data_IF_287127678240
#
_entry.id   IF_287127678240
#
_cell.length_a   1.000
_cell.length_b   1.000
_cell.length_c   1.000
_cell.angle_alpha   90.00
_cell.angle_beta   90.00
_cell.angle_gamma   90.00
#
_symmetry.space_group_name_H-M   'P 1'
#
loop_
_entity.id
_entity.type
_entity.pdbx_description
1 polymer ?
#
# COMPACT_ATOMS: atom_id res chain seq x y z
N UNK A 1 -3.66 -20.42 -19.70
CA UNK A 1 -2.66 -19.49 -19.39
C UNK A 1 -3.20 -18.40 -18.32
N UNK A 2 -2.84 -18.69 -16.91
CA UNK A 2 -3.17 -17.45 -16.22
C UNK A 2 -2.11 -16.10 -16.61
N UNK A 3 -2.85 -15.30 -16.90
CA UNK A 3 -1.69 -14.27 -16.99
C UNK A 3 -1.67 -13.34 -15.75
N UNK A 4 -0.27 -13.60 -14.99
CA UNK A 4 -0.02 -13.67 -14.08
C UNK A 4 0.80 -11.68 -13.89
N UNK A 5 0.34 -11.38 -14.77
CA UNK A 5 0.96 -9.79 -15.03
C UNK A 5 -0.14 -8.83 -15.33
N UNK A 6 -0.99 -9.19 -14.64
CA UNK A 6 -2.68 -8.36 -14.71
C UNK A 6 -2.43 -7.18 -13.51
N UNK A 7 -2.57 -6.00 -14.05
CA UNK A 7 -2.71 -5.15 -13.23
C UNK A 7 -4.54 -4.94 -12.64
N UNK A 8 -4.50 -4.83 -10.97
CA UNK A 8 -5.66 -5.24 -10.81
C UNK A 8 -6.13 -3.70 -10.33
N UNK A 9 -5.70 -2.76 -10.32
CA UNK A 9 -6.00 -1.43 -10.55
C UNK A 9 -6.51 -1.34 -12.17
N UNK A 10 -6.34 -1.78 -13.11
CA UNK A 10 -6.95 -1.36 -14.51
C UNK A 10 -8.37 -1.60 -14.67
N UNK A 11 -8.97 -2.72 -13.49
CA UNK A 11 -10.03 -2.59 -13.44
C UNK A 11 -11.21 -1.55 -12.82
N UNK A 12 -10.65 -0.65 -12.38
CA UNK A 12 -11.41 0.27 -11.63
C UNK A 12 -11.46 1.64 -11.98
N UNK A 13 -11.50 1.33 -13.60
CA UNK A 13 -11.42 2.64 -14.18
C UNK A 13 -10.18 3.57 -14.28
N UNK A 14 -9.98 4.45 -15.60
CA UNK A 14 -9.05 4.84 -15.26
C UNK A 14 -9.25 6.59 -14.74
N UNK A 15 -8.00 6.67 -13.98
CA UNK A 15 -7.92 8.02 -13.22
C UNK A 15 -6.69 9.29 -13.53
N UNK A 16 -6.48 10.15 -13.32
CA UNK A 16 -5.52 11.03 -13.71
C UNK A 16 -4.31 10.37 -12.45
N UNK A 17 -2.82 9.80 -13.00
CA UNK A 17 -2.13 9.58 -12.41
C UNK A 17 -0.61 10.73 -11.94
N UNK A 18 -0.49 10.65 -10.31
CA UNK A 18 0.68 11.72 -10.13
C UNK A 18 1.82 10.92 -9.75
N UNK A 19 2.58 11.82 -9.28
CA UNK A 19 4.05 11.08 -8.96
C UNK A 19 3.77 10.73 -7.48
N UNK A 20 4.69 9.38 -7.34
CA UNK A 20 4.99 8.87 -6.29
C UNK A 20 6.35 8.49 -6.39
N UNK A 21 7.26 8.47 -5.46
CA UNK A 21 8.75 8.65 -5.36
C UNK A 21 8.90 7.62 -3.87
N UNK A 22 10.16 6.71 -3.89
CA UNK A 22 10.57 6.50 -2.55
C UNK A 22 12.31 6.66 -2.99
N UNK A 23 13.02 6.14 -1.31
CA UNK A 23 14.17 6.25 -1.04
C UNK A 23 14.65 4.97 -0.87
N UNK A 24 13.55 4.07 -0.62
CA UNK A 24 13.88 2.56 -0.11
C UNK A 24 13.46 1.65 -1.11
N UNK A 25 12.32 2.36 -2.21
CA UNK A 25 11.65 1.20 -3.07
C UNK A 25 11.92 2.04 -4.59
N UNK A 26 11.85 0.85 -5.33
CA UNK A 26 11.82 1.80 -6.65
C UNK A 26 10.90 0.57 -7.92
N UNK A 27 10.05 1.50 -8.86
CA UNK A 27 9.24 0.75 -9.27
C UNK A 27 9.83 -0.31 -10.31
N UNK A 28 9.53 -1.64 -10.59
CA UNK A 28 9.44 -2.69 -11.36
C UNK A 28 11.23 -3.65 -10.84
N UNK A 29 11.56 -2.65 -9.44
CA UNK A 29 12.71 -3.38 -9.00
C UNK A 29 12.29 -4.16 -7.47
N UNK A 30 12.82 -5.14 -7.20
CA UNK A 30 13.48 -6.14 -5.81
C UNK A 30 13.14 -5.13 -4.91
N UNK A 31 12.28 -5.23 -3.91
CA UNK A 31 12.54 -4.92 -2.74
C UNK A 31 13.88 -5.24 -1.74
N UNK A 32 14.25 -4.01 -0.50
CA UNK A 32 15.27 -4.93 0.24
C UNK A 32 14.57 -5.33 1.05
N UNK A 33 15.89 -6.60 2.09
CA UNK A 33 15.21 -7.35 2.81
C UNK A 33 14.67 -7.11 3.86
N UNK A 34 14.58 -5.37 4.53
CA UNK A 34 14.23 -5.13 5.73
C UNK A 34 12.78 -4.83 5.29
N UNK A 35 12.26 -4.85 3.99
CA UNK A 35 10.68 -4.72 4.02
C UNK A 35 10.24 -6.28 3.83
N UNK A 36 10.56 -7.40 3.77
CA UNK A 36 10.52 -8.16 3.96
C UNK A 36 9.76 -8.48 5.28
N UNK A 37 9.02 -9.73 5.65
CA UNK A 37 8.36 -9.83 7.02
C UNK A 37 9.34 -10.06 8.19
N UNK A 38 8.75 -10.30 9.17
CA UNK A 38 9.94 -11.12 9.97
C UNK A 38 10.17 -12.50 10.29
N UNK A 39 9.10 -13.46 10.06
CA UNK A 39 9.20 -14.53 9.41
C UNK A 39 9.60 -15.08 8.12
N UNK A 40 10.07 -14.27 7.50
CA UNK A 40 10.83 -14.31 5.46
C UNK A 40 11.97 -14.21 5.73
N UNK A 41 12.60 -13.36 7.12
CA UNK A 41 14.36 -13.07 7.59
C UNK A 41 14.26 -11.33 7.49
N UNK A 42 13.10 -10.80 7.13
CA UNK A 42 13.07 -9.16 6.96
C UNK A 42 12.94 -8.36 8.57
N UNK A 43 12.30 -7.93 8.32
CA UNK A 43 12.06 -6.60 9.17
C UNK A 43 10.45 -6.07 9.41
N UNK A 44 9.97 -6.47 8.74
CA UNK A 44 8.28 -5.56 8.47
C UNK A 44 8.52 -4.15 8.36
N UNK A 45 9.38 -3.65 8.03
CA UNK A 45 9.51 -2.10 7.65
C UNK A 45 8.60 -1.87 6.53
N UNK A 46 7.71 -0.58 6.91
CA UNK A 46 7.30 0.37 5.74
C UNK A 46 8.36 0.82 4.95
N UNK A 47 8.78 0.90 3.28
CA UNK A 47 9.45 1.72 3.13
C UNK A 47 9.18 3.54 2.89
N UNK A 48 9.93 4.04 2.93
CA UNK A 48 9.61 5.84 2.62
C UNK A 48 8.95 5.85 1.45
N UNK A 49 7.83 6.74 1.39
CA UNK A 49 6.93 7.15 0.85
C UNK A 49 6.76 8.43 -0.03
N UNK A 50 6.87 9.20 -0.78
CA UNK A 50 6.67 10.69 -1.09
C UNK A 50 6.14 10.69 -2.62
N UNK A 51 4.65 11.94 -2.27
CA UNK A 51 4.25 12.07 -3.51
C UNK A 51 4.10 13.32 -3.83
N UNK A 52 3.63 13.64 -4.91
CA UNK A 52 3.21 15.14 -5.56
C UNK A 52 2.70 15.02 -7.03
N UNK A 53 1.65 16.62 -6.96
CA UNK A 53 1.05 16.70 -7.69
C UNK A 53 -0.51 16.35 -8.08
N UNK A 54 -0.74 15.64 -6.78
CA UNK A 54 -2.37 15.36 -6.74
C UNK A 54 -3.21 16.33 -7.39
N UNK A 55 -4.36 15.34 -8.03
CA UNK A 55 -5.36 16.09 -8.37
C UNK A 55 -5.79 17.68 -7.58
N UNK A 56 -6.52 18.48 -8.32
CA UNK A 56 -7.01 19.77 -7.53
C UNK A 56 -7.99 19.08 -7.29
N UNK A 57 -8.77 19.50 -5.74
CA UNK A 57 -9.89 19.28 -4.92
C UNK A 57 -9.25 18.11 -4.45
N UNK A 58 -8.11 17.32 -4.41
CA UNK A 58 -7.74 16.47 -3.64
C UNK A 58 -7.66 16.82 -1.72
N UNK A 59 -8.68 15.70 -0.55
CA UNK A 59 -8.87 16.40 -0.15
C UNK A 59 -8.35 15.30 1.02
N UNK A 60 -8.31 14.54 0.95
CA UNK A 60 -7.33 13.46 1.77
C UNK A 60 -6.27 12.25 0.78
N UNK A 61 -5.94 11.38 1.19
CA UNK A 61 -5.16 10.62 0.78
C UNK A 61 -5.32 9.29 1.75
N UNK A 62 -5.17 7.94 1.12
CA UNK A 62 -5.36 6.71 1.49
C UNK A 62 -4.07 6.00 0.90
N UNK A 63 -3.02 5.35 1.31
CA UNK A 63 -2.17 4.75 0.94
C UNK A 63 -2.56 2.86 1.46
N UNK A 64 -2.05 2.15 0.20
CA UNK A 64 -2.11 0.66 0.51
C UNK A 64 -1.55 -0.23 -0.27
N UNK A 65 -0.96 -1.21 0.29
CA UNK A 65 -0.21 -2.21 -0.50
C UNK A 65 -0.82 -3.75 -0.18
N UNK A 66 -0.44 -3.88 -1.33
CA UNK A 66 -1.12 -5.25 -2.13
C UNK A 66 -0.11 -6.14 -2.73
N UNK A 67 -0.93 -7.24 -2.30
CA UNK A 67 0.24 -8.88 -3.30
C UNK A 67 -0.81 -9.25 -3.87
N UNK A 68 -1.27 -8.95 -5.41
CA UNK A 68 -2.01 -9.80 -6.11
C UNK A 68 -1.97 -11.46 -6.81
N UNK A 69 -0.77 -11.80 -6.68
CA UNK A 69 0.20 -13.12 -7.20
C UNK A 69 0.10 -13.96 -5.67
N UNK A 70 -0.18 -13.40 -4.38
CA UNK A 70 -0.46 -13.98 -3.30
C UNK A 70 -1.26 -15.62 -3.83
N UNK A 71 -0.95 -16.84 -3.21
CA UNK A 71 -1.83 -17.78 -3.84
C UNK A 71 -2.91 -18.30 -2.92
N UNK A 72 -4.21 -17.05 -2.89
CA UNK A 72 -5.46 -17.09 -2.51
C UNK A 72 -5.89 -16.50 -3.33
N UNK A 73 -7.38 -16.60 -3.24
CA UNK A 73 -8.55 -16.44 -4.08
C UNK A 73 -8.84 -14.93 -4.29
N UNK A 74 -8.13 -13.63 -3.67
CA UNK A 74 -7.89 -12.78 -3.30
C UNK A 74 -7.37 -11.98 -3.54
N UNK A 75 -6.14 -12.15 -3.26
CA UNK A 75 -4.62 -11.78 -2.70
C UNK A 75 -4.71 -11.37 -2.16
N UNK A 76 -3.52 -10.42 -0.86
CA UNK A 76 -2.91 -10.18 0.55
C UNK A 76 -2.99 -8.94 0.54
N UNK A 77 -3.42 -8.43 1.19
CA UNK A 77 -3.37 -7.10 1.72
C UNK A 77 -2.19 -6.78 3.26
N UNK A 78 -1.14 -6.05 2.85
CA UNK A 78 0.24 -5.84 3.73
C UNK A 78 -0.09 -5.27 4.24
N UNK A 79 -1.23 -3.62 3.98
CA UNK A 79 -1.37 -2.48 4.87
C UNK A 79 -2.35 -1.99 4.04
N UNK A 80 -3.14 -1.12 5.26
CA UNK A 80 -4.52 -0.72 4.45
C UNK A 80 -4.82 1.10 5.44
N UNK A 81 -4.29 1.96 4.76
CA UNK A 81 -4.00 3.39 5.79
C UNK A 81 -4.93 4.75 4.88
N UNK A 82 -5.44 4.98 5.79
CA UNK A 82 -6.49 5.94 5.36
C UNK A 82 -6.77 7.27 6.27
N UNK A 83 -7.20 8.61 5.77
CA UNK A 83 -7.82 9.57 6.30
C UNK A 83 -5.94 10.27 6.37
N UNK A 84 -5.13 9.88 5.80
CA UNK A 84 -4.06 10.90 5.70
C UNK A 84 -4.10 12.84 5.26
N UNK A 85 -4.37 13.77 6.07
CA UNK A 85 -4.52 15.19 5.60
C UNK A 85 -4.21 15.95 3.93
N UNK A 86 -4.70 16.35 3.31
CA UNK A 86 -4.57 16.64 2.07
C UNK A 86 -3.16 17.24 1.83
N UNK A 87 -2.33 18.12 3.28
CA UNK A 87 -1.08 18.23 2.89
C UNK A 87 -0.38 17.51 3.18
N UNK A 88 -0.54 16.09 3.75
CA UNK A 88 0.30 14.88 3.88
C UNK A 88 1.07 14.61 1.99
N UNK A 89 2.67 14.77 2.03
CA UNK A 89 3.43 15.09 1.14
C UNK A 89 4.34 13.22 1.00
N UNK A 90 4.60 13.19 2.04
CA UNK A 90 5.26 11.99 2.08
C UNK A 90 4.84 11.42 3.86
N UNK A 91 5.17 9.78 3.74
CA UNK A 91 5.52 9.02 5.21
C UNK A 91 7.07 8.55 4.98
N UNK A 92 7.42 8.86 6.38
CA UNK A 92 8.54 8.04 6.65
C UNK A 92 9.11 6.80 6.32
N UNK A 93 10.53 6.01 6.02
CA UNK A 93 10.44 5.09 6.71
C UNK A 93 9.89 4.54 8.01
N UNK A 94 9.29 3.30 7.62
CA UNK A 94 8.84 2.45 8.87
C UNK A 94 6.94 3.52 9.61
N UNK A 95 6.82 4.06 9.15
CA UNK A 95 5.82 4.58 9.33
C UNK A 95 4.26 3.58 9.62
N UNK A 96 4.78 2.38 8.87
CA UNK A 96 2.96 1.36 8.88
C UNK A 96 3.80 0.50 10.20
N UNK A 97 4.55 0.84 11.58
CA UNK A 97 4.84 -0.29 12.76
C UNK A 97 3.35 0.61 13.49
N UNK A 98 3.03 -0.38 14.63
CA UNK A 98 2.45 -0.69 15.00
C UNK A 98 2.54 0.12 16.10
N UNK A 99 1.06 1.02 16.46
CA UNK A 99 1.47 2.76 17.66
C UNK A 99 1.22 3.82 16.78
N UNK A 100 1.63 3.83 15.29
CA UNK A 100 0.75 4.51 14.50
C UNK A 100 1.85 6.39 14.85
N UNK A 101 2.92 6.09 15.37
CA UNK A 101 4.05 7.46 16.24
C UNK A 101 4.36 8.35 14.96
N UNK A 102 4.70 7.79 13.72
CA UNK A 102 4.99 8.18 12.56
C UNK A 102 3.77 8.91 11.30
N UNK A 103 2.64 8.43 11.86
CA UNK A 103 1.66 8.73 10.95
C UNK A 103 1.13 10.24 10.97
N UNK A 104 0.69 11.14 10.27
CA UNK A 104 -0.01 12.08 10.44
C UNK A 104 -1.56 12.37 11.65
N UNK A 105 -1.52 13.12 12.03
CA UNK A 105 -2.64 12.50 13.21
C UNK A 105 -3.99 12.67 12.50
N UNK A 106 -5.01 12.02 12.61
CA UNK A 106 -6.34 11.66 12.04
C UNK A 106 -6.12 10.66 11.30
N UNK A 107 -5.10 10.00 10.95
CA UNK A 107 -4.77 8.99 10.05
C UNK A 107 -5.01 7.70 10.61
N UNK A 108 -5.69 6.57 10.06
CA UNK A 108 -6.20 5.04 10.82
C UNK A 108 -5.61 3.77 9.52
N UNK A 109 -5.42 2.90 10.62
CA UNK A 109 -4.72 1.77 9.98
C UNK A 109 -5.80 1.14 10.21
N UNK A 110 -6.64 0.20 9.25
CA UNK A 110 -7.45 -1.01 9.22
C UNK A 110 -6.57 -2.16 9.52
N UNK A 111 -7.25 -3.38 10.18
CA UNK A 111 -6.15 -4.78 10.02
C UNK A 111 -6.28 -5.25 8.54
N UNK A 112 -5.02 -5.64 8.32
CA UNK A 112 -4.34 -6.37 6.99
C UNK A 112 -4.74 -7.93 7.13
N UNK A 113 -4.61 -8.41 6.22
CA UNK A 113 -4.92 -9.98 5.96
C UNK A 113 -4.47 -10.63 7.75
N UNK A 114 -3.62 -10.57 7.82
CA UNK A 114 -3.16 -11.46 9.25
C UNK A 114 -4.06 -10.43 10.58
N UNK A 115 -4.59 -9.69 10.01
CA UNK A 115 -5.89 -9.13 11.50
C UNK A 115 -5.00 -8.16 12.41
N UNK A 116 -3.39 -7.39 11.72
CA UNK A 116 -2.86 -6.88 12.58
C UNK A 116 -3.26 -5.45 11.95
N UNK A 117 -2.77 -4.35 12.66
CA UNK A 117 -3.12 -2.57 12.67
C UNK A 117 -1.66 -2.20 11.77
N UNK A 118 -0.87 -2.73 11.17
CA UNK A 118 0.39 -2.17 10.64
C UNK A 118 0.69 -2.53 9.37
N UNK A 119 1.72 -2.48 8.44
CA UNK A 119 2.56 -2.46 7.48
C UNK A 119 2.97 -4.02 8.18
N UNK A 120 2.57 -5.12 7.12
CA UNK A 120 3.48 -6.49 7.28
C UNK A 120 4.43 -6.59 6.08
N UNK A 121 5.35 -7.19 5.78
CA UNK A 121 6.49 -6.76 4.78
C UNK A 121 6.29 -8.23 3.39
N UNK A 122 7.28 -8.49 2.62
CA UNK A 122 6.70 -9.35 1.90
C UNK A 122 7.52 -10.29 3.09
N UNK A 123 6.26 -11.41 2.13
CA UNK A 123 6.53 -12.97 2.28
C UNK A 123 6.09 -14.11 1.19
N UNK A 124 6.70 -14.09 -0.17
CA UNK A 124 6.37 -14.85 -1.40
C UNK A 124 6.63 -16.24 -0.95
N UNK A 125 5.90 -17.32 -0.73
CA UNK A 125 6.06 -18.76 -0.58
C UNK A 125 6.82 -19.30 -1.55
N UNK A 126 6.15 -19.10 -3.20
CA UNK A 126 6.44 -19.90 -3.64
C UNK A 126 7.10 -19.45 -5.12
N UNK A 127 7.47 -18.18 -5.37
CA UNK A 127 7.79 -17.61 -6.40
C UNK A 127 7.77 -15.91 -6.21
N UNK A 128 8.32 -15.46 -7.62
CA UNK A 128 8.34 -13.76 -7.19
C UNK A 128 7.11 -13.14 -7.62
N UNK A 129 6.48 -12.53 -6.45
CA UNK A 129 5.35 -11.89 -6.02
C UNK A 129 5.65 -10.22 -6.56
N UNK A 130 4.43 -9.53 -7.17
CA UNK A 130 4.44 -8.15 -6.95
C UNK A 130 3.92 -7.89 -5.75
N UNK A 131 4.36 -6.39 -5.40
CA UNK A 131 3.55 -5.53 -4.56
C UNK A 131 3.58 -4.28 -4.68
N UNK A 132 2.34 -4.12 -4.63
CA UNK A 132 1.65 -2.54 -5.56
C UNK A 132 1.53 -1.65 -4.06
N UNK A 133 2.30 -0.81 -4.06
CA UNK A 133 2.32 0.04 -2.95
C UNK A 133 1.60 1.70 -4.04
N UNK A 134 0.59 1.93 -3.64
CA UNK A 134 -0.48 2.57 -4.33
C UNK A 134 -0.94 3.85 -2.97
N UNK A 135 -0.69 4.76 -3.68
CA UNK A 135 -1.11 6.66 -2.96
C UNK A 135 -2.33 6.69 -4.07
N UNK A 136 -4.08 7.02 -3.43
CA UNK A 136 -5.22 7.26 -3.93
C UNK A 136 -4.98 8.78 -3.01
N UNK A 137 -5.33 9.85 -4.00
CA UNK A 137 -5.86 11.14 -3.72
C UNK A 137 -7.54 10.97 -3.76
N UNK A 138 -8.32 11.77 -2.37
CA UNK A 138 -9.74 11.76 -2.62
C UNK A 138 -10.22 12.94 -2.39
N UNK A 139 -11.58 13.24 -3.11
CA UNK A 139 -12.45 14.39 -2.94
C UNK A 139 -12.87 14.87 -1.63
N UNK A 140 -12.96 13.80 -0.74
CA UNK A 140 -13.34 13.69 1.15
C UNK A 140 -12.23 14.23 1.70
N UNK A 141 -12.14 14.70 3.00
CA UNK A 141 -11.49 14.90 4.10
C UNK A 141 -11.46 13.79 4.99
N UNK A 142 -12.53 12.66 5.31
CA UNK A 142 -12.52 11.53 5.83
C UNK A 142 -13.48 10.51 5.33
N UNK A 143 -12.90 9.21 4.77
CA UNK A 143 -14.22 8.12 5.28
C UNK A 143 -14.17 7.48 6.87
N UNK A 144 -15.77 7.43 7.07
CA UNK A 144 -15.90 7.26 8.43
C UNK A 144 -15.82 5.47 8.54
N UNK A 145 -15.00 4.85 8.66
CA UNK A 145 -15.09 3.04 8.23
C UNK A 145 -15.27 2.57 9.66
N UNK A 146 -16.19 1.49 9.81
CA UNK A 146 -15.73 0.29 10.80
C UNK A 146 -14.67 -0.02 10.94
N UNK A 147 -13.75 0.40 12.62
CA UNK A 147 -12.14 0.32 12.67
C UNK A 147 -12.04 -1.58 12.29
N UNK A 148 -13.15 -2.05 12.52
CA UNK A 148 -12.98 -3.54 12.18
C UNK A 148 -12.61 -3.98 10.57
N UNK A 149 -13.43 -2.44 9.79
CA UNK A 149 -13.37 -3.38 7.89
C UNK A 149 -12.00 -4.01 7.21
N UNK A 150 -12.59 -4.45 6.24
CA UNK A 150 -11.32 -5.31 5.88
C UNK A 150 -10.50 -4.08 4.74
N UNK A 151 -9.43 -4.46 4.64
CA UNK A 151 -8.94 -3.28 3.26
C UNK A 151 -10.29 -3.43 1.98
N UNK A 152 -10.30 -4.57 1.87
CA UNK A 152 -11.04 -4.52 0.49
C UNK A 152 -12.65 -3.73 0.66
N UNK A 153 -13.13 -3.04 1.51
CA UNK A 153 -14.15 -2.50 2.49
C UNK A 153 -13.37 -0.66 2.30
N UNK A 154 -12.18 -0.52 2.62
CA UNK A 154 -11.54 0.53 2.27
C UNK A 154 -11.52 0.58 0.70
N UNK A 155 -11.10 -0.50 -0.04
CA UNK A 155 -10.85 -0.13 -1.42
C UNK A 155 -12.11 0.22 -2.00
N UNK A 156 -12.99 -0.64 -1.77
CA UNK A 156 -14.44 -0.09 -1.88
C UNK A 156 -15.13 1.44 -2.05
N UNK A 157 -14.71 1.75 -0.53
CA UNK A 157 -15.38 3.42 -0.36
C UNK A 157 -14.43 4.33 -1.14
N UNK A 158 -12.80 4.03 -1.81
CA UNK A 158 -12.04 4.92 -2.23
C UNK A 158 -12.44 4.79 -3.72
N UNK A 159 -12.79 3.71 -4.03
CA UNK A 159 -13.44 3.87 -5.59
C UNK A 159 -14.45 5.06 -5.76
N UNK A 160 -15.31 5.35 -4.79
CA UNK A 160 -16.03 6.27 -5.15
C UNK A 160 -15.72 7.95 -4.94
N UNK A 161 -14.04 7.80 -4.40
CA UNK A 161 -13.89 9.31 -3.97
C UNK A 161 -12.63 9.27 -4.71
N UNK A 162 -11.83 8.64 -5.83
CA UNK A 162 -10.89 8.62 -6.09
C UNK A 162 -10.43 9.46 -7.29
N UNK A 163 -9.70 10.28 -7.14
CA UNK A 163 -9.38 12.00 -8.47
C UNK A 163 -8.60 11.62 -8.92
N UNK A 164 -7.80 10.84 -8.45
CA UNK A 164 -6.05 10.48 -8.89
C UNK A 164 -5.28 8.74 -8.02
N UNK A 165 -4.65 8.33 -8.86
CA UNK A 165 -3.79 7.16 -8.65
C UNK A 165 -2.23 6.97 -8.31
N UNK A 166 -1.21 7.42 -7.65
CA UNK A 166 0.29 7.00 -7.71
C UNK A 166 0.24 5.88 -7.46
N UNK A 167 1.63 4.88 -7.84
CA UNK A 167 1.66 3.56 -7.61
C UNK A 167 2.77 3.62 -7.99
N UNK A 168 4.01 2.79 -7.15
CA UNK A 168 5.18 1.96 -7.01
C UNK A 168 4.92 0.19 -7.07
N UNK A 169 5.47 -0.43 -8.20
CA UNK A 169 5.37 -2.20 -8.04
C UNK A 169 6.36 -2.52 -8.07
N UNK A 170 6.75 -3.60 -6.99
CA UNK A 170 7.85 -3.89 -6.42
C UNK A 170 7.91 -5.42 -6.79
N UNK A 171 8.95 -5.93 -6.64
CA UNK A 171 9.14 -7.32 -6.72
C UNK A 171 9.60 -7.90 -5.15
N UNK A 172 9.37 -9.15 -4.96
CA UNK A 172 9.97 -10.25 -4.10
C UNK A 172 10.14 -11.46 -3.75
N UNK A 173 11.29 -12.27 -3.96
CA UNK A 173 11.13 -13.73 -3.93
C UNK A 173 11.03 -14.15 -3.00
N UNK A 174 10.83 -15.78 -2.73
CA UNK A 174 11.54 -16.39 -1.42
C UNK A 174 12.25 -16.48 -0.57
N UNK A 175 13.37 -16.33 -1.17
CA UNK A 175 14.59 -16.07 -0.47
C UNK A 175 15.59 -14.44 -0.84
N UNK A 176 14.91 -13.42 -1.25
CA UNK A 176 15.24 -11.87 -1.48
C UNK A 176 15.75 -11.26 -0.22
N UNK A 177 15.25 -11.98 1.23
CA UNK A 177 15.88 -11.44 2.64
C UNK A 177 16.89 -12.13 3.25
N UNK A 178 17.61 -13.38 1.91
CA UNK A 178 18.33 -14.17 2.72
C UNK A 178 19.94 -14.06 2.00
N UNK A 179 19.87 -12.86 1.59
CA UNK A 179 21.13 -12.97 0.40
C UNK A 179 21.92 -12.06 1.20
#
# INVERSE_FOLDING_TARGET
MSDWNYDPYARLGEVPSFTLTSDDVADGAPMAARHYGEGSGGEDVSPHLAWSGAPEGTKSFAVTVFDPDAPTGSGFWHWALYNLPADTTELPTGAGAAGFELLPHGAQTLPNEMRLRQFIGAAPPDREHRYFFVVHALDVERLDLDPESTPAILGFNVHFHTLGRAQIVTTATPDGAKG
#
